data_IF_569107215602
#
_entry.id   IF_569107215602
#
_cell.length_a   1.000
_cell.length_b   1.000
_cell.length_c   1.000
_cell.angle_alpha   90.00
_cell.angle_beta   90.00
_cell.angle_gamma   90.00
#
_symmetry.space_group_name_H-M   'P 1'
#
loop_
_entity.id
_entity.type
_entity.pdbx_description
1 polymer ?
#
# COMPACT_ATOMS: atom_id res chain seq x y z
N UNK A 1 -48.65 12.06 -12.37
CA UNK A 1 -47.65 10.89 -13.65
C UNK A 1 -46.50 12.21 -14.40
N UNK A 2 -46.29 13.22 -14.30
CA UNK A 2 -45.07 13.90 -15.04
C UNK A 2 -43.63 14.11 -14.14
N UNK A 3 -43.98 13.94 -12.65
CA UNK A 3 -42.52 13.85 -11.66
C UNK A 3 -42.20 12.63 -11.59
N UNK A 4 -42.80 11.86 -11.67
CA UNK A 4 -41.65 10.15 -11.83
C UNK A 4 -40.82 10.23 -12.95
N UNK A 5 -40.92 10.66 -13.88
CA UNK A 5 -39.89 10.52 -15.38
C UNK A 5 -38.85 11.30 -15.25
N UNK A 6 -38.69 12.80 -14.51
CA UNK A 6 -37.68 13.34 -14.43
C UNK A 6 -36.57 12.89 -13.32
N UNK A 7 -37.10 12.16 -12.49
CA UNK A 7 -35.99 11.32 -11.51
C UNK A 7 -35.79 10.38 -11.93
N UNK A 8 -35.84 9.39 -12.48
CA UNK A 8 -35.46 8.56 -13.58
C UNK A 8 -34.46 9.00 -14.42
N UNK A 9 -34.89 10.53 -15.37
CA UNK A 9 -33.08 10.73 -15.98
C UNK A 9 -32.32 11.17 -15.20
N UNK A 10 -32.60 11.88 -14.01
CA UNK A 10 -31.51 12.72 -13.52
C UNK A 10 -30.65 11.40 -12.31
N UNK A 11 -31.43 10.12 -11.99
CA UNK A 11 -30.38 9.31 -11.68
C UNK A 11 -29.88 8.36 -12.60
N UNK A 12 -30.17 8.75 -14.13
CA UNK A 12 -29.43 7.62 -15.28
C UNK A 12 -27.94 8.79 -15.83
N UNK A 13 -28.27 9.86 -15.61
CA UNK A 13 -27.19 10.98 -16.01
C UNK A 13 -25.98 10.94 -14.32
N UNK A 14 -26.83 11.17 -12.83
CA UNK A 14 -25.78 10.43 -11.63
C UNK A 14 -24.78 9.55 -12.16
N UNK A 15 -25.89 8.45 -12.41
CA UNK A 15 -25.08 6.78 -12.58
C UNK A 15 -23.86 6.89 -13.38
N UNK A 16 -24.15 7.58 -15.00
CA UNK A 16 -23.04 7.45 -15.66
C UNK A 16 -22.16 8.72 -15.84
N UNK A 17 -22.22 9.61 -15.11
CA UNK A 17 -21.27 10.37 -14.60
C UNK A 17 -20.19 9.89 -13.38
N UNK A 18 -21.03 8.62 -12.28
CA UNK A 18 -19.88 8.27 -11.19
C UNK A 18 -19.57 7.08 -11.82
N UNK A 19 -20.02 6.75 -12.79
CA UNK A 19 -18.72 5.52 -13.51
C UNK A 19 -17.94 5.80 -14.32
N UNK A 20 -18.06 7.19 -14.55
CA UNK A 20 -16.82 7.86 -15.21
C UNK A 20 -15.92 8.34 -14.14
N UNK A 21 -15.92 8.05 -12.59
CA UNK A 21 -14.70 8.78 -12.20
C UNK A 21 -13.88 7.50 -10.67
N UNK A 22 -14.14 6.64 -11.06
CA UNK A 22 -13.55 5.51 -10.61
C UNK A 22 -11.66 5.57 -10.78
N UNK A 23 -11.46 6.33 -10.02
CA UNK A 23 -9.98 6.52 -9.51
C UNK A 23 -9.37 4.95 -9.07
N UNK A 24 -9.15 4.37 -9.87
CA UNK A 24 -7.98 3.27 -9.43
C UNK A 24 -6.76 3.77 -8.68
N UNK A 25 -6.88 2.86 -7.63
CA UNK A 25 -5.76 3.05 -7.09
C UNK A 25 -4.47 2.76 -7.37
N UNK A 26 -3.67 4.03 -7.79
CA UNK A 26 -2.50 3.99 -8.13
C UNK A 26 -1.13 3.67 -7.64
N UNK A 27 -0.62 2.50 -8.07
CA UNK A 27 1.14 2.47 -7.75
C UNK A 27 1.74 3.63 -8.01
N UNK A 28 2.28 4.44 -6.91
CA UNK A 28 2.28 5.93 -7.25
C UNK A 28 3.79 5.66 -7.66
N UNK A 29 4.52 6.37 -8.62
CA UNK A 29 5.67 6.32 -9.54
C UNK A 29 6.83 7.11 -8.19
N UNK A 30 7.39 6.61 -8.02
CA UNK A 30 8.45 6.90 -6.85
C UNK A 30 9.82 6.84 -7.23
N UNK A 31 11.22 8.38 -6.13
CA UNK A 31 12.27 8.04 -5.95
C UNK A 31 12.96 7.41 -5.83
N UNK A 32 14.57 7.32 -5.94
CA UNK A 32 15.07 6.35 -5.12
C UNK A 32 15.41 6.89 -3.66
N UNK A 33 15.23 7.93 -3.51
CA UNK A 33 14.75 8.41 -2.00
C UNK A 33 13.71 8.40 -1.04
N UNK A 34 12.84 7.34 -1.87
CA UNK A 34 11.76 7.15 -1.50
C UNK A 34 10.30 8.07 -1.64
N UNK A 35 10.81 9.46 -1.85
CA UNK A 35 10.26 10.72 -2.19
C UNK A 35 9.17 10.36 -3.65
N UNK A 36 8.21 11.08 -3.87
CA UNK A 36 7.75 11.16 -4.76
C UNK A 36 8.01 12.63 -6.01
N UNK A 37 8.21 11.66 -7.24
CA UNK A 37 8.52 12.34 -8.54
C UNK A 37 7.61 13.88 -8.89
N UNK A 38 8.60 14.61 -8.87
CA UNK A 38 8.28 16.13 -8.77
C UNK A 38 8.36 16.69 -10.28
N UNK A 39 7.81 18.07 -10.37
CA UNK A 39 8.06 18.84 -11.80
C UNK A 39 9.37 19.49 -11.57
N UNK A 40 10.02 18.95 -12.48
CA UNK A 40 11.63 19.68 -12.50
C UNK A 40 11.15 21.33 -12.61
N UNK A 41 11.90 22.71 -11.88
CA UNK A 41 12.01 23.56 -12.39
C UNK A 41 12.59 24.36 -13.38
N UNK A 42 12.98 23.61 -13.92
CA UNK A 42 14.09 24.21 -14.75
C UNK A 42 13.87 23.66 -16.69
N UNK A 43 13.38 24.26 -17.71
CA UNK A 43 13.41 24.53 -18.64
C UNK A 43 14.20 23.51 -19.57
N UNK A 44 15.48 23.38 -19.46
CA UNK A 44 16.57 22.61 -19.69
C UNK A 44 17.39 21.81 -19.03
N UNK A 45 16.64 20.76 -18.76
CA UNK A 45 17.55 19.19 -18.19
C UNK A 45 18.17 18.57 -19.72
N UNK A 46 19.46 17.98 -18.99
CA UNK A 46 20.08 17.35 -19.99
C UNK A 46 19.16 15.61 -19.92
N UNK A 47 18.70 15.41 -19.06
CA UNK A 47 18.63 13.96 -18.88
C UNK A 47 16.54 14.32 -19.58
N UNK A 48 16.62 14.28 -20.56
CA UNK A 48 15.15 15.38 -21.53
C UNK A 48 14.19 13.99 -21.44
N UNK A 49 14.20 13.05 -21.00
CA UNK A 49 13.08 11.75 -21.09
C UNK A 49 12.05 12.32 -20.88
N UNK A 50 10.66 12.58 -21.19
CA UNK A 50 9.76 13.23 -21.59
C UNK A 50 8.34 12.85 -20.61
N UNK A 51 9.08 13.06 -19.76
CA UNK A 51 8.36 12.91 -18.23
C UNK A 51 7.61 14.28 -17.99
N UNK A 52 6.42 14.74 -17.57
CA UNK A 52 5.87 15.54 -17.06
C UNK A 52 6.23 15.96 -15.43
N UNK A 53 7.06 14.79 -14.66
CA UNK A 53 7.05 14.50 -13.74
C UNK A 53 8.74 13.86 -13.90
N UNK A 54 10.09 13.89 -13.06
CA UNK A 54 11.35 13.73 -12.36
C UNK A 54 11.38 13.19 -11.31
N UNK A 55 12.63 12.95 -10.78
CA UNK A 55 13.22 12.56 -9.81
C UNK A 55 14.24 13.56 -9.57
N UNK A 56 15.08 13.57 -10.45
CA UNK A 56 15.78 15.13 -10.37
C UNK A 56 16.38 16.25 -10.39
N UNK A 57 16.81 17.48 -9.29
CA UNK A 57 16.90 18.84 -9.56
C UNK A 57 17.90 19.12 -10.77
N UNK A 58 18.21 19.96 -10.87
CA UNK A 58 18.82 20.79 -12.09
C UNK A 58 20.56 20.14 -11.59
N UNK A 59 20.68 20.29 -10.38
CA UNK A 59 22.39 20.11 -9.65
C UNK A 59 22.32 18.52 -10.03
N UNK A 60 21.51 17.65 -9.47
CA UNK A 60 21.46 16.49 -10.02
C UNK A 60 21.84 16.09 -11.32
N UNK A 61 21.06 16.94 -12.20
CA UNK A 61 21.50 16.49 -13.77
C UNK A 61 22.71 16.71 -14.02
N UNK A 62 23.56 17.86 -13.58
CA UNK A 62 24.67 18.01 -14.06
C UNK A 62 25.46 17.28 -13.84
N UNK A 63 25.19 16.72 -12.30
CA UNK A 63 25.80 15.86 -11.65
C UNK A 63 25.89 14.09 -12.91
N UNK A 64 24.77 14.01 -13.27
CA UNK A 64 24.43 13.21 -13.84
C UNK A 64 25.46 13.04 -15.15
N UNK A 65 25.18 14.04 -15.81
CA UNK A 65 25.90 14.47 -17.16
C UNK A 65 27.62 15.02 -17.14
N UNK A 66 28.01 14.88 -16.19
CA UNK A 66 29.41 14.83 -16.03
C UNK A 66 29.74 13.91 -16.07
N UNK A 67 29.05 12.51 -14.94
CA UNK A 67 29.18 11.19 -14.89
C UNK A 67 29.29 10.83 -16.36
N UNK A 68 28.21 10.65 -16.89
CA UNK A 68 28.02 10.85 -18.46
C UNK A 68 29.49 10.95 -19.33
N UNK A 69 29.93 12.24 -19.46
CA UNK A 69 30.66 12.38 -20.27
C UNK A 69 32.21 11.98 -19.41
N UNK A 70 32.58 11.79 -18.51
CA UNK A 70 33.34 10.45 -17.80
C UNK A 70 33.64 9.67 -18.59
N UNK A 71 32.39 8.59 -17.95
CA UNK A 71 32.25 6.89 -18.83
C UNK A 71 32.35 7.51 -20.06
N UNK A 72 32.00 8.38 -20.78
CA UNK A 72 32.14 8.28 -22.11
C UNK A 72 33.02 8.28 -22.87
N UNK A 73 34.24 8.96 -22.26
CA UNK A 73 35.99 9.34 -22.37
C UNK A 73 36.56 7.86 -22.68
N UNK A 74 35.80 6.74 -21.53
CA UNK A 74 36.73 5.64 -21.25
C UNK A 74 36.35 4.36 -22.53
N UNK A 75 35.47 4.75 -23.38
CA UNK A 75 34.66 3.68 -24.73
C UNK A 75 35.70 4.40 -26.30
N UNK A 76 36.04 3.50 -26.28
CA UNK A 76 37.26 3.06 -27.67
C UNK A 76 35.77 4.00 -28.84
N UNK A 77 36.93 4.47 -29.97
CA UNK A 77 36.48 5.06 -30.86
C UNK A 77 34.97 4.63 -32.06
N UNK A 78 35.44 2.82 -31.87
CA UNK A 78 34.58 2.40 -32.77
C UNK A 78 33.37 2.25 -32.15
N UNK A 79 33.01 1.92 -30.33
CA UNK A 79 31.61 1.94 -30.23
C UNK A 79 30.83 3.30 -30.00
N UNK A 80 32.09 4.16 -29.32
CA UNK A 80 31.43 5.74 -29.24
C UNK A 80 30.08 5.81 -29.47
N UNK A 81 30.08 6.02 -30.77
CA UNK A 81 28.54 6.53 -31.61
C UNK A 81 27.82 5.71 -30.99
N UNK A 82 27.34 4.49 -30.71
CA UNK A 82 26.51 3.14 -30.27
C UNK A 82 26.34 3.60 -28.72
N UNK A 83 27.01 3.68 -28.14
CA UNK A 83 27.42 4.09 -27.01
C UNK A 83 26.48 4.98 -26.28
N UNK A 84 27.33 6.37 -26.55
CA UNK A 84 26.80 7.58 -26.64
C UNK A 84 25.23 7.62 -26.05
N UNK A 85 24.20 6.85 -27.30
CA UNK A 85 22.71 6.25 -26.98
C UNK A 85 22.23 5.72 -26.20
N UNK A 86 22.84 4.67 -25.64
CA UNK A 86 22.56 3.78 -24.35
C UNK A 86 23.05 4.34 -23.64
N UNK A 87 24.25 4.91 -23.17
CA UNK A 87 24.48 5.51 -22.29
C UNK A 87 23.80 6.58 -21.34
N UNK A 88 23.50 7.21 -21.73
CA UNK A 88 22.94 8.48 -22.26
C UNK A 88 21.66 8.00 -21.67
N UNK A 89 20.83 7.31 -22.07
CA UNK A 89 19.44 6.45 -21.35
C UNK A 89 19.40 5.69 -19.94
N UNK A 90 20.64 4.98 -19.48
CA UNK A 90 21.21 4.09 -18.58
C UNK A 90 21.06 5.15 -18.08
N UNK A 91 21.96 6.20 -17.49
CA UNK A 91 22.65 7.55 -16.68
C UNK A 91 21.11 7.86 -16.21
N UNK A 92 20.34 8.64 -17.10
CA UNK A 92 19.17 9.06 -17.07
C UNK A 92 17.89 8.59 -16.04
N UNK A 93 18.45 7.02 -15.95
CA UNK A 93 17.60 6.35 -15.32
C UNK A 93 17.00 6.66 -13.89
N UNK A 94 18.24 7.39 -13.12
CA UNK A 94 18.18 7.84 -12.06
C UNK A 94 17.67 9.16 -11.42
N UNK A 95 16.91 9.64 -12.81
CA UNK A 95 15.76 11.10 -12.76
C UNK A 95 14.34 10.09 -13.55
N UNK A 96 14.65 8.92 -13.58
CA UNK A 96 13.30 8.58 -14.27
C UNK A 96 12.23 8.52 -12.92
N UNK A 97 10.89 8.70 -13.37
CA UNK A 97 9.50 8.83 -12.03
C UNK A 97 9.73 7.35 -11.33
N UNK A 98 10.19 6.92 -12.01
CA UNK A 98 10.36 5.07 -11.61
C UNK A 98 11.49 4.78 -11.18
N UNK A 99 12.62 5.48 -10.60
CA UNK A 99 13.57 5.22 -10.10
C UNK A 99 13.73 4.27 -8.80
N UNK A 100 12.75 4.57 -8.67
CA UNK A 100 12.61 3.75 -6.92
C UNK A 100 12.47 2.07 -7.24
N UNK A 101 11.71 1.78 -8.17
CA UNK A 101 11.29 0.30 -8.90
C UNK A 101 12.48 -0.16 -9.90
N UNK A 102 13.26 0.88 -10.57
CA UNK A 102 14.20 0.42 -11.50
C UNK A 102 15.07 0.35 -10.61
N UNK A 103 15.73 0.48 -9.40
CA UNK A 103 16.74 0.13 -9.24
C UNK A 103 16.70 -0.70 -7.67
N UNK A 104 15.59 -1.20 -7.77
CA UNK A 104 14.82 -1.97 -6.64
C UNK A 104 14.99 -1.33 -5.16
N UNK A 105 14.44 -0.42 -4.96
CA UNK A 105 14.73 0.66 -3.73
C UNK A 105 13.46 -0.20 -2.93
N UNK A 106 12.29 -0.22 -3.02
CA UNK A 106 11.10 -0.77 -2.61
C UNK A 106 11.52 -2.18 -1.68
N UNK A 107 11.35 -2.79 -2.53
CA UNK A 107 11.83 -4.08 -1.99
C UNK A 107 12.88 -4.41 -1.53
N UNK A 108 14.34 -3.82 -1.32
CA UNK A 108 15.35 -3.92 -0.76
C UNK A 108 15.70 -2.87 0.67
N UNK A 109 15.44 -3.90 1.88
CA UNK A 109 15.42 -3.05 2.92
C UNK A 109 16.99 -2.18 3.21
N UNK A 110 18.43 -3.35 2.75
CA UNK A 110 19.01 -2.68 2.47
C UNK A 110 19.84 -1.69 1.33
N UNK A 111 18.77 -1.44 0.55
CA UNK A 111 19.04 -0.52 -0.39
C UNK A 111 20.65 0.26 -0.26
N UNK A 112 21.43 0.11 -0.88
CA UNK A 112 22.45 1.26 -1.13
C UNK A 112 23.01 1.52 -2.76
N UNK A 113 22.71 3.28 -2.54
CA UNK A 113 22.88 3.75 -3.81
C UNK A 113 24.14 3.53 -4.73
N UNK A 114 25.22 3.34 -4.28
CA UNK A 114 26.36 3.12 -4.29
C UNK A 114 26.56 1.33 -5.29
N UNK A 115 25.84 0.51 -4.91
CA UNK A 115 26.11 -0.86 -4.90
C UNK A 115 25.26 -1.13 -6.04
N UNK A 116 23.78 -0.01 -6.14
CA UNK A 116 22.42 -0.94 -6.74
C UNK A 116 22.57 -0.67 -8.44
N UNK A 117 22.16 -1.94 -8.74
CA UNK A 117 22.39 -1.95 -10.55
C UNK A 117 21.01 -1.64 -10.78
N UNK A 118 21.12 -1.04 -12.56
CA UNK A 118 19.69 -0.37 -12.64
C UNK A 118 19.14 -1.74 -13.14
N UNK A 119 17.74 -2.08 -13.19
CA UNK A 119 16.78 -3.18 -13.93
C UNK A 119 16.53 -2.57 -15.42
N UNK A 120 17.30 -3.48 -16.15
CA UNK A 120 17.62 -3.23 -18.09
C UNK A 120 17.02 -5.15 -18.41
N UNK A 121 16.21 -4.46 -19.69
CA UNK A 121 15.07 -5.54 -20.22
C UNK A 121 16.57 -6.02 -21.25
N UNK A 122 16.66 -7.67 -21.12
CA UNK A 122 17.69 -8.47 -21.68
C UNK A 122 17.95 -7.90 -22.94
N UNK A 123 17.53 -7.76 -23.76
CA UNK A 123 17.65 -7.48 -25.30
C UNK A 123 18.58 -5.59 -25.06
N UNK A 124 17.85 -4.58 -24.48
CA UNK A 124 18.46 -3.88 -24.02
C UNK A 124 19.62 -3.41 -23.68
N UNK A 125 19.73 -4.53 -22.28
CA UNK A 125 21.45 -4.58 -21.71
C UNK A 125 22.09 -5.49 -22.66
N UNK A 126 21.88 -5.99 -23.29
CA UNK A 126 23.14 -6.88 -24.13
C UNK A 126 23.58 -5.91 -25.25
N UNK A 127 22.75 -5.08 -25.90
CA UNK A 127 23.36 -3.97 -26.60
C UNK A 127 24.12 -2.73 -25.82
N UNK A 128 23.52 -2.61 -24.57
CA UNK A 128 24.30 -1.87 -23.72
C UNK A 128 26.04 -2.68 -23.52
N UNK A 129 25.97 -3.70 -23.01
CA UNK A 129 27.13 -4.45 -22.63
C UNK A 129 27.74 -4.36 -24.10
N UNK A 130 27.30 -4.71 -25.21
CA UNK A 130 28.20 -5.20 -26.71
C UNK A 130 28.70 -3.74 -26.91
N UNK A 131 28.21 -2.32 -26.56
CA UNK A 131 28.66 -1.05 -26.80
C UNK A 131 29.47 -0.48 -26.21
N UNK A 132 28.82 -0.55 -24.41
CA UNK A 132 29.53 0.51 -23.93
C UNK A 132 30.37 -0.40 -22.64
N UNK A 133 30.86 -1.64 -22.42
CA UNK A 133 31.73 -2.17 -21.68
C UNK A 133 32.87 -1.70 -20.75
N UNK A 134 33.29 -0.81 -21.47
CA UNK A 134 34.14 0.80 -20.27
C UNK A 134 33.45 1.04 -19.57
N UNK A 135 32.47 1.97 -20.12
CA UNK A 135 31.65 2.49 -19.65
C UNK A 135 30.77 2.01 -18.48
N UNK A 136 30.56 0.60 -18.83
CA UNK A 136 29.73 0.37 -17.71
C UNK A 136 30.47 0.14 -16.28
N UNK A 137 31.77 -0.88 -16.34
CA UNK A 137 32.67 -1.13 -15.53
C UNK A 137 33.14 0.55 -14.98
N UNK A 138 32.93 1.70 -15.35
CA UNK A 138 33.60 3.07 -15.09
C UNK A 138 32.55 3.28 -13.72
N UNK A 139 31.00 3.56 -14.34
CA UNK A 139 29.80 3.44 -13.63
C UNK A 139 29.62 2.43 -12.59
N UNK A 140 29.49 0.76 -12.68
CA UNK A 140 29.04 -0.10 -11.77
C UNK A 140 29.80 -0.94 -11.46
N UNK A 141 31.52 -0.76 -11.94
CA UNK A 141 32.53 -1.66 -11.76
C UNK A 141 32.26 -1.61 -9.91
N UNK A 142 32.20 -0.93 -9.04
CA UNK A 142 32.43 -0.81 -7.55
C UNK A 142 31.13 -1.79 -7.31
N UNK A 143 30.06 -1.76 -7.65
CA UNK A 143 29.22 -2.14 -7.13
C UNK A 143 28.97 -3.45 -7.76
N UNK A 144 29.49 -3.82 -9.07
CA UNK A 144 29.90 -5.59 -9.60
C UNK A 144 31.12 -5.87 -8.72
N UNK A 145 31.91 -5.61 -8.28
CA UNK A 145 33.23 -6.22 -7.18
C UNK A 145 32.21 -6.61 -6.18
N UNK A 146 31.60 -5.86 -5.54
CA UNK A 146 31.05 -5.95 -4.04
C UNK A 146 30.35 -6.93 -4.28
N UNK A 147 28.99 -7.02 -5.40
CA UNK A 147 28.21 -8.12 -5.65
C UNK A 147 29.02 -9.64 -6.50
N UNK A 148 30.12 -9.80 -6.94
CA UNK A 148 31.29 -10.41 -7.21
C UNK A 148 30.82 -11.05 -8.68
N UNK A 149 30.03 -9.32 -9.49
CA UNK A 149 29.31 -9.98 -10.96
C UNK A 149 30.32 -9.51 -11.72
N UNK A 150 30.21 -10.81 -12.87
CA UNK A 150 31.31 -10.32 -13.79
C UNK A 150 30.36 -9.45 -15.01
N UNK A 151 30.88 -9.20 -16.36
CA UNK A 151 30.17 -8.09 -17.12
C UNK A 151 29.43 -8.93 -17.68
N UNK A 152 29.81 -10.24 -18.12
CA UNK A 152 28.95 -11.36 -18.47
C UNK A 152 27.75 -11.61 -18.03
N UNK A 153 27.92 -11.21 -16.58
CA UNK A 153 26.45 -11.39 -15.86
C UNK A 153 26.22 -9.73 -15.91
N UNK A 154 26.67 -9.06 -15.60
CA UNK A 154 25.38 -8.10 -15.42
C UNK A 154 24.22 -7.89 -16.26
N UNK A 155 23.83 -8.49 -17.37
CA UNK A 155 22.54 -8.11 -18.26
C UNK A 155 21.53 -9.57 -17.13
N UNK A 156 22.33 -10.57 -17.04
CA UNK A 156 21.44 -11.47 -15.87
C UNK A 156 21.13 -11.02 -14.55
N UNK A 157 21.68 -10.32 -13.96
CA UNK A 157 21.78 -9.55 -12.69
C UNK A 157 20.66 -8.43 -12.44
N UNK A 158 21.10 -7.60 -13.80
CA UNK A 158 20.19 -6.31 -13.88
C UNK A 158 19.10 -6.81 -14.20
N UNK A 159 18.78 -8.22 -15.07
CA UNK A 159 17.10 -8.56 -15.02
C UNK A 159 16.65 -8.85 -14.09
N UNK A 160 17.19 -9.55 -12.91
CA UNK A 160 16.68 -10.45 -11.77
C UNK A 160 16.10 -9.33 -10.83
N UNK A 161 16.24 -8.19 -10.85
CA UNK A 161 15.21 -7.48 -10.07
C UNK A 161 13.93 -7.36 -10.12
N UNK A 162 12.80 -8.12 -9.09
CA UNK A 162 11.89 -8.59 -8.85
C UNK A 162 10.93 -8.96 -10.62
N UNK A 163 11.06 -7.91 -11.32
CA UNK A 163 9.88 -8.16 -12.47
C UNK A 163 10.58 -7.66 -13.61
N UNK A 164 10.22 -8.65 -14.51
CA UNK A 164 11.19 -8.55 -15.84
C UNK A 164 10.21 -7.38 -16.82
N UNK A 165 8.78 -7.47 -16.79
CA UNK A 165 8.12 -6.36 -17.46
C UNK A 165 8.34 -4.86 -16.37
N UNK A 166 9.04 -4.90 -15.59
CA UNK A 166 9.29 -3.79 -14.96
C UNK A 166 10.51 -3.09 -15.32
N UNK A 167 11.42 -3.44 -15.98
CA UNK A 167 12.74 -3.28 -16.18
C UNK A 167 13.02 -2.14 -17.60
N UNK A 168 13.84 -1.42 -17.65
CA UNK A 168 13.99 -0.16 -18.71
C UNK A 168 14.09 -0.59 -19.86
N UNK A 169 13.52 -0.91 -21.21
CA UNK A 169 12.55 0.22 -21.53
C UNK A 169 10.67 -0.15 -21.14
N UNK A 170 10.57 -1.70 -21.16
CA UNK A 170 9.25 -1.96 -20.89
C UNK A 170 8.10 -1.50 -19.63
N UNK A 171 8.97 -0.64 -18.78
CA UNK A 171 8.31 -0.34 -17.54
C UNK A 171 7.08 0.89 -17.96
N UNK A 172 7.56 1.73 -18.99
CA UNK A 172 6.36 2.41 -19.59
C UNK A 172 4.91 1.98 -19.92
N UNK A 173 5.13 0.61 -20.98
CA UNK A 173 4.42 0.27 -21.75
C UNK A 173 3.70 -0.92 -20.23
N UNK A 174 4.08 -1.24 -19.72
CA UNK A 174 3.71 -2.14 -18.69
C UNK A 174 2.86 -1.14 -17.38
N UNK A 175 3.45 -0.04 -16.76
CA UNK A 175 2.60 1.03 -16.43
C UNK A 175 1.84 1.46 -16.99
N UNK A 176 1.34 1.98 -18.25
CA UNK A 176 0.41 2.19 -18.90
C UNK A 176 -0.52 1.36 -19.29
N UNK A 177 -0.65 0.07 -19.51
CA UNK A 177 -1.39 -1.37 -19.04
C UNK A 177 -2.06 -1.71 -17.87
N UNK A 178 -0.67 -1.60 -16.70
CA UNK A 178 -1.53 -1.70 -15.56
C UNK A 178 -2.22 -0.56 -15.30
N UNK A 179 -2.09 0.97 -15.99
CA UNK A 179 -2.98 2.07 -15.42
C UNK A 179 -4.09 1.70 -16.05
N UNK A 180 -4.60 0.82 -17.36
CA UNK A 180 -5.39 0.71 -18.24
C UNK A 180 -6.25 -0.47 -18.03
N UNK A 181 -5.67 -1.29 -17.31
CA UNK A 181 -6.02 -2.53 -16.74
C UNK A 181 -7.34 -2.19 -15.32
N UNK A 182 -8.51 -2.83 -15.72
CA UNK A 182 -9.48 -2.91 -14.66
C UNK A 182 -8.90 -3.67 -13.13
N UNK A 183 -9.08 -3.59 -11.98
CA UNK A 183 -8.61 -4.01 -11.03
C UNK A 183 -8.93 -5.78 -10.95
N UNK A 184 -9.78 -6.37 -11.52
CA UNK A 184 -10.25 -7.77 -12.30
C UNK A 184 -8.77 -8.31 -12.94
N UNK A 185 -7.80 -7.78 -13.26
CA UNK A 185 -6.85 -8.71 -13.78
C UNK A 185 -5.83 -8.81 -13.46
N UNK A 186 -5.55 -8.98 -12.05
CA UNK A 186 -4.13 -9.19 -11.74
C UNK A 186 -4.33 -10.59 -11.53
N UNK A 187 -5.66 -10.59 -11.40
CA UNK A 187 -5.59 -12.53 -11.44
C UNK A 187 -5.33 -13.37 -12.13
N UNK A 188 -5.53 -12.90 -13.78
CA UNK A 188 -5.64 -13.69 -14.99
C UNK A 188 -4.38 -13.54 -15.62
N UNK A 189 -3.15 -13.12 -15.16
CA UNK A 189 -1.75 -13.34 -16.00
C UNK A 189 -1.09 -14.19 -15.94
N UNK A 190 -1.05 -14.99 -14.44
CA UNK A 190 -0.26 -15.97 -13.93
C UNK A 190 -0.83 -16.96 -14.18
N UNK A 191 0.34 -17.87 -15.68
CA UNK A 191 0.44 -19.13 -15.65
C UNK A 191 0.87 -19.90 -14.98
N UNK A 192 0.40 -20.48 -13.96
CA UNK A 192 0.44 -21.12 -12.37
C UNK A 192 1.43 -22.41 -12.76
N UNK A 193 2.52 -22.46 -13.31
CA UNK A 193 3.65 -23.73 -13.95
C UNK A 193 5.05 -22.69 -13.65
N UNK A 194 5.69 -21.97 -13.20
CA UNK A 194 6.91 -21.68 -12.87
C UNK A 194 7.12 -22.01 -11.59
N UNK A 195 7.76 -22.92 -11.56
CA UNK A 195 8.36 -23.31 -10.46
C UNK A 195 9.02 -22.16 -9.36
N UNK A 196 8.68 -21.86 -8.35
CA UNK A 196 8.99 -20.25 -7.56
C UNK A 196 8.21 -19.48 -7.67
N UNK A 197 7.30 -19.51 -7.93
CA UNK A 197 6.04 -18.20 -7.89
C UNK A 197 4.82 -18.85 -6.67
N UNK A 198 4.23 -17.46 -6.26
CA UNK A 198 3.15 -17.55 -5.72
C UNK A 198 2.32 -17.76 -6.19
N UNK A 199 0.84 -18.81 -5.58
CA UNK A 199 -0.41 -18.71 -6.30
C UNK A 199 -1.23 -17.61 -5.35
N UNK A 200 -2.22 -16.98 -6.21
CA UNK A 200 -3.19 -16.68 -4.78
C UNK A 200 -4.71 -17.59 -5.25
N UNK A 201 -5.23 -18.19 -4.45
CA UNK A 201 -6.71 -18.73 -4.97
C UNK A 201 -7.90 -18.16 -3.97
N UNK A 202 -8.73 -17.59 -3.97
CA UNK A 202 -9.97 -17.05 -3.81
C UNK A 202 -10.34 -18.30 -2.94
N UNK A 203 -10.73 -17.80 -1.69
CA UNK A 203 -11.27 -19.04 -0.34
C UNK A 203 -12.56 -18.10 -0.31
N UNK A 204 -13.09 -17.14 -0.22
CA UNK A 204 -14.07 -16.61 0.73
C UNK A 204 -14.54 -15.23 -0.31
N UNK A 205 -15.98 -14.81 -0.88
CA UNK A 205 -16.20 -13.79 -1.35
C UNK A 205 -17.17 -13.21 -0.86
N UNK A 206 -17.83 -12.02 -1.00
CA UNK A 206 -19.03 -11.23 -0.83
C UNK A 206 -18.78 -10.92 0.75
N UNK A 207 -17.77 -10.44 0.63
CA UNK A 207 -17.39 -9.56 2.11
C UNK A 207 -17.51 -8.23 2.41
N UNK A 208 -18.00 -7.62 3.58
CA UNK A 208 -18.25 -6.20 3.55
C UNK A 208 -17.49 -5.30 4.36
N UNK A 209 -15.97 -4.73 3.41
CA UNK A 209 -14.64 -4.06 3.98
C UNK A 209 -14.47 -4.98 5.21
N UNK A 210 -13.53 -6.06 4.79
CA UNK A 210 -12.64 -6.58 5.18
C UNK A 210 -11.91 -6.21 5.79
N UNK A 211 -11.70 -6.14 7.36
CA UNK A 211 -10.10 -5.52 7.29
C UNK A 211 -8.76 -6.45 8.31
N UNK A 212 -9.22 -7.73 9.09
CA UNK A 212 -8.52 -8.35 9.64
C UNK A 212 -8.72 -10.17 9.28
N UNK A 213 -8.00 -10.84 9.29
CA UNK A 213 -8.00 -12.19 9.09
C UNK A 213 -7.03 -12.86 10.18
N UNK A 214 -7.64 -13.03 11.25
CA UNK A 214 -7.43 -13.81 12.61
C UNK A 214 -7.22 -15.33 13.19
N UNK A 215 -6.32 -15.97 13.79
CA UNK A 215 -6.54 -17.27 14.06
C UNK A 215 -6.32 -17.27 15.77
N UNK A 216 -7.68 -18.08 16.75
CA UNK A 216 -7.29 -17.90 17.91
C UNK A 216 -6.58 -18.50 18.84
N UNK A 217 -5.49 -19.40 17.88
CA UNK A 217 -4.79 -20.09 18.78
C UNK A 217 -4.56 -20.93 19.65
N UNK A 218 -5.90 -21.42 19.14
CA UNK A 218 -7.18 -22.75 20.12
C UNK A 218 -6.88 -23.94 19.10
N UNK A 219 -5.91 -24.56 18.34
CA UNK A 219 -5.81 -25.15 17.57
C UNK A 219 -7.20 -25.82 17.08
N UNK A 220 -7.94 -25.10 16.95
CA UNK A 220 -9.40 -25.75 15.98
C UNK A 220 -9.38 -25.26 14.63
N UNK A 221 -8.15 -24.92 14.51
CA UNK A 221 -7.81 -23.99 12.71
C UNK A 221 -8.81 -23.27 12.26
N UNK A 222 -9.67 -22.70 13.47
CA UNK A 222 -10.97 -21.71 12.99
C UNK A 222 -10.13 -19.95 12.25
N UNK A 223 -9.97 -19.80 11.04
CA UNK A 223 -10.20 -18.29 10.84
C UNK A 223 -11.14 -17.58 11.44
N UNK A 224 -10.91 -16.15 11.77
CA UNK A 224 -11.62 -15.07 11.69
C UNK A 224 -12.26 -13.77 11.21
N UNK A 225 -12.89 -13.45 10.20
CA UNK A 225 -13.03 -12.00 9.71
C UNK A 225 -13.53 -11.42 10.20
N UNK A 226 -12.99 -10.09 10.06
CA UNK A 226 -13.27 -8.84 11.06
C UNK A 226 -13.84 -7.93 9.68
N UNK A 227 -14.96 -7.37 9.84
CA UNK A 227 -15.96 -6.69 8.61
C UNK A 227 -15.91 -5.27 9.18
N UNK A 228 -15.48 -4.04 8.91
CA UNK A 228 -15.63 -2.80 8.79
C UNK A 228 -16.99 -2.36 9.51
N UNK A 229 -18.02 -2.89 9.06
CA UNK A 229 -19.37 -2.51 9.52
C UNK A 229 -19.93 -3.31 11.05
N UNK A 230 -19.00 -3.60 11.50
CA UNK A 230 -18.94 -4.28 12.99
C UNK A 230 -19.26 -5.93 13.11
N UNK A 231 -19.48 -6.91 12.24
CA UNK A 231 -19.79 -8.17 11.88
C UNK A 231 -17.98 -9.44 11.61
N UNK A 232 -17.97 -10.20 12.58
CA UNK A 232 -16.90 -10.74 12.53
C UNK A 232 -17.26 -12.47 12.33
N UNK A 233 -16.92 -12.98 11.09
CA UNK A 233 -17.42 -14.78 10.89
C UNK A 233 -16.39 -15.47 10.69
N UNK A 234 -16.75 -16.72 11.35
CA UNK A 234 -15.80 -17.87 11.16
C UNK A 234 -15.94 -18.16 10.25
N UNK A 235 -14.36 -19.01 9.77
CA UNK A 235 -13.87 -19.76 8.55
C UNK A 235 -13.60 -21.03 9.16
N UNK A 236 -14.02 -22.16 9.00
CA UNK A 236 -13.54 -23.30 9.24
C UNK A 236 -12.50 -23.89 8.54
N UNK A 237 -11.66 -24.73 9.07
CA UNK A 237 -10.98 -25.55 8.28
C UNK A 237 -11.07 -25.84 7.08
N UNK A 238 -12.02 -26.40 6.77
CA UNK A 238 -12.54 -26.82 5.31
C UNK A 238 -12.99 -25.92 4.69
N UNK A 239 -12.60 -24.25 4.96
CA UNK A 239 -12.82 -23.09 3.85
C UNK A 239 -14.48 -22.31 4.24
N UNK A 240 -15.35 -23.33 4.67
CA UNK A 240 -16.67 -22.78 4.85
C UNK A 240 -16.48 -21.34 5.92
N UNK A 241 -16.93 -20.38 5.30
CA UNK A 241 -17.65 -19.63 5.95
C UNK A 241 -19.13 -19.86 6.62
N UNK A 242 -19.33 -19.82 8.54
CA UNK A 242 -20.21 -19.63 8.49
C UNK A 242 -21.13 -18.38 8.71
N UNK A 243 -22.95 -18.73 8.15
CA UNK A 243 -23.69 -17.68 7.79
C UNK A 243 -24.28 -16.94 9.26
N UNK A 244 -23.73 -17.26 10.33
CA UNK A 244 -24.26 -16.57 11.82
C UNK A 244 -23.07 -16.34 12.05
N UNK A 245 -22.42 -14.98 12.24
CA UNK A 245 -21.32 -14.45 12.87
C UNK A 245 -20.96 -14.92 13.79
N UNK A 246 -19.56 -14.78 14.42
CA UNK A 246 -19.08 -15.12 15.11
C UNK A 246 -19.49 -13.80 16.65
N UNK A 247 -19.30 -12.48 15.96
CA UNK A 247 -19.59 -11.36 16.73
C UNK A 247 -20.72 -10.73 15.85
N UNK A 248 -21.73 -9.96 15.87
CA UNK A 248 -22.44 -8.69 15.68
C UNK A 248 -22.90 -7.73 16.62
N UNK A 249 -21.69 -6.47 16.57
CA UNK A 249 -22.12 -5.13 17.12
C UNK A 249 -22.22 -4.30 16.16
N UNK A 250 -22.80 -4.33 14.59
CA UNK A 250 -23.52 -3.57 14.25
C UNK A 250 -24.40 -2.23 14.45
N UNK A 251 -25.09 -2.87 15.78
CA UNK A 251 -25.70 -1.70 16.35
C UNK A 251 -24.99 -0.32 17.15
N UNK A 252 -23.67 -0.85 17.83
CA UNK A 252 -22.68 -0.16 18.20
C UNK A 252 -22.03 0.78 17.44
N UNK A 253 -21.45 0.31 16.33
CA UNK A 253 -20.22 0.50 15.52
C UNK A 253 -20.89 2.36 14.89
N UNK A 254 -20.41 3.13 14.82
CA UNK A 254 -20.52 4.21 13.68
C UNK A 254 -19.67 3.80 12.47
N UNK A 255 -20.50 4.15 11.48
CA UNK A 255 -19.76 3.69 10.06
C UNK A 255 -20.51 4.61 9.04
N UNK A 256 -20.12 4.50 8.12
CA UNK A 256 -20.58 5.18 6.42
C UNK A 256 -19.95 4.70 5.72
N UNK A 257 -21.01 4.85 4.35
CA UNK A 257 -20.22 4.56 2.85
C UNK A 257 -19.58 6.14 2.37
N UNK A 258 -18.91 6.87 3.31
CA UNK A 258 -18.66 7.85 2.71
C UNK A 258 -16.80 7.34 2.32
N UNK A 259 -16.14 7.89 1.43
CA UNK A 259 -14.93 7.23 1.13
C UNK A 259 -13.88 8.17 1.70
N UNK A 260 -12.65 7.07 2.40
CA UNK A 260 -12.00 7.68 3.25
C UNK A 260 -12.52 7.74 4.54
N UNK A 261 -13.60 7.16 5.25
CA UNK A 261 -14.49 6.84 6.74
C UNK A 261 -13.61 5.40 6.92
N UNK A 262 -12.82 5.69 7.71
CA UNK A 262 -12.40 4.63 8.35
C UNK A 262 -12.94 3.85 9.77
N UNK A 263 -14.15 4.93 10.07
CA UNK A 263 -14.88 4.43 11.42
C UNK A 263 -15.40 3.29 11.17
N UNK A 264 -15.20 1.88 12.21
CA UNK A 264 -16.42 1.11 12.17
C UNK A 264 -15.63 0.08 13.17
N UNK A 265 -15.51 -1.30 13.40
CA UNK A 265 -14.81 -2.21 14.09
C UNK A 265 -13.50 -2.42 13.23
N UNK A 266 -12.48 -1.90 14.10
CA UNK A 266 -11.34 -1.70 13.16
C UNK A 266 -9.99 -2.45 13.91
N UNK A 267 -10.15 -3.17 14.76
CA UNK A 267 -9.58 -4.18 15.78
C UNK A 267 -9.85 -5.51 16.46
N UNK A 268 -9.60 -6.10 16.44
CA UNK A 268 -9.85 -7.46 17.01
C UNK A 268 -8.79 -8.41 17.57
N UNK A 269 -8.62 -9.01 18.40
CA UNK A 269 -7.33 -9.70 19.04
C UNK A 269 -7.80 -11.19 20.30
N UNK A 270 -7.41 -12.05 19.81
CA UNK A 270 -7.86 -13.03 21.24
C UNK A 270 -6.80 -13.10 21.80
N UNK A 271 -7.03 -13.41 23.48
CA UNK A 271 -6.14 -13.33 24.30
C UNK A 271 -5.34 -14.38 24.19
N UNK A 272 -3.76 -14.40 24.64
CA UNK A 272 -2.76 -15.59 24.46
C UNK A 272 -3.21 -17.07 25.08
N UNK A 273 -3.99 -16.58 25.88
CA UNK A 273 -4.39 -18.06 26.49
C UNK A 273 -6.37 -18.16 26.45
N UNK A 274 -6.54 -17.93 25.34
CA UNK A 274 -8.24 -17.94 24.71
C UNK A 274 -8.45 -18.89 25.26
N UNK A 275 -7.95 -20.46 24.86
CA UNK A 275 -8.79 -21.35 24.97
C UNK A 275 -8.65 -22.07 26.71
N UNK A 276 -8.21 -21.12 27.33
CA UNK A 276 -8.49 -21.63 28.81
C UNK A 276 -9.08 -20.65 29.26
N UNK A 277 -9.53 -19.29 28.86
CA UNK A 277 -10.48 -18.09 29.42
C UNK A 277 -11.19 -18.12 28.43
N UNK A 278 -11.27 -18.04 27.15
CA UNK A 278 -12.46 -17.58 26.61
C UNK A 278 -12.05 -15.91 26.33
N UNK A 279 -11.19 -15.15 26.17
CA UNK A 279 -11.07 -13.48 26.19
C UNK A 279 -10.23 -13.41 24.70
N UNK A 280 -11.35 -12.33 24.56
CA UNK A 280 -10.95 -11.22 22.92
C UNK A 280 -11.00 -9.90 23.34
N UNK A 281 -10.67 -8.89 22.84
CA UNK A 281 -11.12 -7.74 22.95
C UNK A 281 -11.03 -6.96 21.47
N UNK A 282 -11.87 -6.19 21.79
CA UNK A 282 -12.33 -5.45 20.63
C UNK A 282 -11.36 -3.67 20.47
N UNK A 283 -11.49 -3.38 18.81
CA UNK A 283 -11.54 -1.76 19.36
C UNK A 283 -12.34 -1.67 17.97
N UNK A 284 -13.05 -0.10 18.45
CA UNK A 284 -14.28 0.27 17.44
C UNK A 284 -14.47 1.55 18.15
N UNK A 285 -15.09 2.23 16.57
CA UNK A 285 -15.34 3.51 17.03
C UNK A 285 -16.90 3.74 16.82
N UNK A 286 -17.78 4.18 17.90
CA UNK A 286 -18.89 4.67 18.38
C UNK A 286 -19.38 6.27 18.56
N UNK A 287 -20.70 6.80 18.53
CA UNK A 287 -21.07 7.97 19.06
C UNK A 287 -20.85 7.85 20.16
N UNK A 288 -20.29 9.05 20.26
CA UNK A 288 -20.19 9.83 21.77
C UNK A 288 -21.44 10.10 22.63
N UNK A 289 -21.61 9.53 23.65
CA UNK A 289 -23.47 9.60 24.41
C UNK A 289 -23.14 10.98 24.96
N UNK A 290 -23.66 11.49 25.39
CA UNK A 290 -23.95 12.96 25.95
C UNK A 290 -24.06 14.26 25.24
N UNK A 291 -23.84 13.91 23.63
CA UNK A 291 -23.72 15.11 23.14
C UNK A 291 -24.93 16.01 23.22
N UNK A 292 -25.43 16.92 24.12
CA UNK A 292 -26.24 18.25 23.87
C UNK A 292 -25.93 18.80 22.66
N UNK A 293 -27.37 19.47 21.83
CA UNK A 293 -27.04 19.83 20.32
C UNK A 293 -25.89 20.64 21.08
N UNK A 294 -24.65 20.62 20.46
CA UNK A 294 -23.99 22.05 20.64
C UNK A 294 -24.64 23.24 19.65
N UNK A 295 -25.41 24.09 20.31
CA UNK A 295 -25.75 25.22 19.62
C UNK A 295 -24.64 26.28 19.11
N UNK A 296 -23.26 25.69 19.17
CA UNK A 296 -22.56 26.48 18.31
C UNK A 296 -22.35 26.10 16.92
N UNK A 297 -22.52 26.84 15.56
CA UNK A 297 -22.37 26.05 14.46
C UNK A 297 -20.94 25.96 14.13
N UNK A 298 -19.98 26.12 15.23
CA UNK A 298 -18.67 25.97 14.70
C UNK A 298 -17.89 24.96 15.42
N UNK A 299 -18.63 24.25 16.08
CA UNK A 299 -18.35 22.99 16.89
C UNK A 299 -19.09 21.85 16.67
N UNK A 300 -20.35 22.02 15.68
CA UNK A 300 -20.74 20.58 15.65
C UNK A 300 -20.09 19.56 15.14
N UNK A 301 -18.60 19.49 14.09
CA UNK A 301 -17.95 18.21 14.05
C UNK A 301 -17.06 17.86 15.15
N UNK A 302 -16.62 18.69 16.13
CA UNK A 302 -16.11 18.17 17.08
C UNK A 302 -16.80 17.41 17.91
N UNK A 303 -16.09 15.98 18.36
CA UNK A 303 -16.11 15.30 19.52
C UNK A 303 -17.69 14.49 19.36
N UNK A 304 -17.93 14.26 18.37
CA UNK A 304 -18.85 13.54 17.90
C UNK A 304 -18.37 11.76 18.31
N UNK A 305 -17.38 11.08 17.93
CA UNK A 305 -17.03 9.57 18.20
C UNK A 305 -16.28 9.46 19.25
N UNK A 306 -16.12 8.19 19.92
CA UNK A 306 -15.17 7.52 20.44
C UNK A 306 -14.87 6.33 20.18
N UNK A 307 -13.00 6.04 20.03
CA UNK A 307 -12.74 4.96 20.04
C UNK A 307 -13.20 4.22 21.67
N UNK A 308 -13.53 2.66 21.48
CA UNK A 308 -13.74 1.76 22.78
C UNK A 308 -13.22 0.93 22.38
N UNK A 309 -11.74 0.39 23.16
CA UNK A 309 -11.54 -0.85 23.92
C UNK A 309 -11.95 -1.75 24.78
N UNK A 310 -13.00 -2.73 24.77
CA UNK A 310 -13.61 -3.56 25.20
C UNK A 310 -12.98 -5.13 24.83
N UNK A 311 -13.15 -5.61 25.82
CA UNK A 311 -13.30 -7.05 26.21
C UNK A 311 -14.38 -7.59 26.16
N UNK A 312 -14.20 -8.91 25.37
CA UNK A 312 -15.50 -9.98 25.38
C UNK A 312 -15.34 -11.49 25.57
N UNK A 313 -15.83 -12.06 25.96
CA UNK A 313 -15.87 -13.69 26.19
C UNK A 313 -16.32 -14.51 25.13
N UNK A 314 -15.95 -15.44 24.68
CA UNK A 314 -16.93 -16.27 23.93
C UNK A 314 -18.03 -17.19 24.62
N UNK A 315 -19.14 -17.12 24.24
CA UNK A 315 -20.45 -17.86 24.59
C UNK A 315 -20.15 -19.53 24.93
N UNK A 316 -20.39 -20.03 26.39
CA UNK A 316 -19.97 -21.36 26.84
C UNK A 316 -20.96 -22.37 26.51
N UNK A 317 -22.00 -21.96 25.76
CA UNK A 317 -22.95 -22.58 24.75
C UNK A 317 -22.56 -22.91 23.29
N UNK A 318 -21.33 -22.00 22.76
CA UNK A 318 -21.27 -21.59 21.03
C UNK A 318 -19.95 -21.37 21.14
N UNK A 319 -18.98 -22.12 20.89
CA UNK A 319 -17.63 -21.96 20.25
C UNK A 319 -17.59 -20.96 19.75
N UNK A 320 -18.59 -20.95 18.58
CA UNK A 320 -18.70 -19.98 17.05
C UNK A 320 -19.36 -18.88 17.58
N UNK A 321 -19.48 -18.17 18.48
CA UNK A 321 -20.20 -16.81 18.96
C UNK A 321 -19.85 -16.59 20.61
N UNK A 322 -19.46 -14.95 20.69
CA UNK A 322 -19.50 -14.26 21.76
C UNK A 322 -20.61 -14.54 22.67
N UNK A 323 -20.73 -14.35 24.01
CA UNK A 323 -21.23 -13.89 24.62
C UNK A 323 -21.69 -12.59 24.64
N UNK A 324 -23.09 -11.94 24.27
CA UNK A 324 -22.94 -10.37 23.53
C UNK A 324 -23.76 -9.46 25.01
N UNK A 325 -23.81 -10.10 25.86
CA UNK A 325 -23.72 -9.52 27.57
C UNK A 325 -22.29 -9.87 28.03
N UNK A 326 -21.31 -10.01 27.52
CA UNK A 326 -20.32 -10.46 28.28
C UNK A 326 -19.24 -8.80 28.18
N UNK A 327 -19.25 -7.91 27.50
CA UNK A 327 -18.48 -6.78 27.26
C UNK A 327 -18.44 -6.18 28.51
N UNK A 328 -16.91 -5.81 28.34
CA UNK A 328 -16.61 -5.43 29.36
C UNK A 328 -15.64 -4.25 28.93
N UNK A 329 -16.24 -2.78 28.73
CA UNK A 329 -15.31 -1.42 27.99
C UNK A 329 -13.98 -1.13 29.31
N UNK A 330 -13.16 -1.21 28.38
CA UNK A 330 -11.54 -1.19 29.03
C UNK A 330 -11.32 0.12 29.17
N UNK A 331 -11.05 1.10 28.19
CA UNK A 331 -10.79 2.32 27.97
C UNK A 331 -11.88 2.89 26.58
N UNK A 332 -11.38 4.00 26.46
CA UNK A 332 -12.63 5.12 25.75
C UNK A 332 -11.58 6.43 25.51
N UNK A 333 -11.45 6.57 24.03
CA UNK A 333 -10.68 7.39 23.51
C UNK A 333 -10.99 8.43 22.64
N UNK A 334 -11.29 9.70 22.64
CA UNK A 334 -12.14 10.67 21.88
C UNK A 334 -11.40 10.64 20.68
N UNK A 335 -12.22 10.75 19.42
CA UNK A 335 -11.97 10.78 17.90
C UNK A 335 -12.93 11.32 17.17
N UNK A 336 -12.48 12.79 16.78
CA UNK A 336 -13.13 14.03 16.79
C UNK A 336 -13.46 13.93 15.02
N UNK A 337 -12.57 12.98 14.29
CA UNK A 337 -12.60 12.70 12.77
C UNK A 337 -12.99 11.00 12.66
N UNK A 338 -13.42 11.14 11.38
CA UNK A 338 -13.87 9.30 11.39
C UNK A 338 -12.32 9.06 10.20
N UNK A 339 -11.30 9.54 10.09
CA UNK A 339 -9.76 9.13 9.83
C UNK A 339 -8.97 9.32 10.48
N UNK A 340 -7.72 8.52 10.22
CA UNK A 340 -6.52 8.32 11.22
C UNK A 340 -7.05 7.72 12.67
N UNK A 341 -7.87 6.61 12.73
CA UNK A 341 -8.82 5.80 13.67
C UNK A 341 -7.80 4.98 14.48
N UNK A 342 -6.82 4.53 13.87
CA UNK A 342 -5.89 3.58 14.18
C UNK A 342 -6.76 2.35 14.30
N UNK A 343 -6.63 1.59 15.62
CA UNK A 343 -7.20 0.68 16.24
C UNK A 343 -6.61 -1.17 16.03
N UNK A 344 -5.21 -0.84 15.68
CA UNK A 344 -4.94 -2.33 15.75
C UNK A 344 -4.65 -2.72 17.21
N UNK A 345 -5.05 -3.79 17.64
CA UNK A 345 -4.87 -4.78 18.93
C UNK A 345 -3.71 -5.89 18.56
N UNK A 346 -3.04 -6.06 19.43
CA UNK A 346 -1.72 -7.31 19.70
C UNK A 346 -1.67 -7.46 20.92
N UNK A 347 -1.06 -8.78 21.33
CA UNK A 347 -0.57 -9.18 22.53
C UNK A 347 0.87 -9.12 22.01
N UNK A 348 2.38 -8.72 22.47
CA UNK A 348 3.65 -9.04 22.52
C UNK A 348 3.77 -10.11 23.48
N UNK A 349 4.95 -10.79 23.44
CA UNK A 349 5.75 -11.77 23.60
C UNK A 349 5.74 -11.72 25.37
N UNK A 350 5.73 -10.47 25.70
CA UNK A 350 5.63 -10.06 27.29
C UNK A 350 4.26 -10.54 28.08
N UNK A 351 2.99 -10.24 26.76
CA UNK A 351 1.83 -10.96 27.37
C UNK A 351 0.81 -9.52 28.15
N UNK A 352 1.47 -8.21 27.51
CA UNK A 352 0.74 -6.93 27.47
C UNK A 352 0.07 -6.94 26.14
N UNK A 353 -1.32 -5.80 26.16
CA UNK A 353 -2.56 -5.66 25.11
C UNK A 353 -1.71 -4.59 25.02
N UNK A 354 -1.10 -4.12 23.60
CA UNK A 354 -0.77 -3.29 22.79
C UNK A 354 -1.74 -2.58 22.08
N UNK A 355 -2.43 -1.56 21.96
CA UNK A 355 -3.34 -0.60 21.68
C UNK A 355 -2.40 0.45 20.83
N UNK A 356 -2.98 0.69 19.60
CA UNK A 356 -2.47 1.45 18.39
C UNK A 356 -3.80 2.54 18.10
N UNK A 357 -3.69 3.31 18.90
CA UNK A 357 -4.86 4.47 18.41
C UNK A 357 -4.21 5.48 17.36
N UNK A 358 -5.01 5.96 16.53
CA UNK A 358 -4.49 6.75 15.48
C UNK A 358 -4.87 8.85 16.15
N UNK A 359 -4.11 9.85 15.36
CA UNK A 359 -4.36 11.20 16.41
C UNK A 359 -5.84 11.43 15.92
N UNK A 360 -7.07 10.96 15.61
CA UNK A 360 -8.31 10.91 15.20
C UNK A 360 -8.24 12.09 14.48
N UNK A 361 -7.58 12.65 13.36
CA UNK A 361 -7.93 13.21 12.34
C UNK A 361 -7.85 14.30 11.65
N UNK A 362 -8.44 14.71 10.48
CA UNK A 362 -8.58 16.03 10.40
C UNK A 362 -6.99 16.78 9.81
N UNK A 363 -6.69 17.68 8.86
CA UNK A 363 -5.77 18.31 8.41
C UNK A 363 -5.47 19.14 9.17
N UNK A 364 -3.72 18.93 9.79
CA UNK A 364 -3.46 20.14 10.96
C UNK A 364 -3.67 20.34 11.82
N UNK A 365 -4.27 19.10 12.24
CA UNK A 365 -4.29 18.58 13.52
C UNK A 365 -5.09 19.92 14.83
N UNK A 366 -6.30 20.14 13.91
CA UNK A 366 -7.12 21.27 14.57
C UNK A 366 -8.33 21.51 15.97
N UNK A 367 -8.26 20.07 16.60
CA UNK A 367 -8.70 19.68 17.80
C UNK A 367 -7.73 19.83 19.18
N UNK A 368 -8.17 20.21 20.20
CA UNK A 368 -7.64 20.72 21.35
C UNK A 368 -6.85 21.95 21.35
N UNK A 369 -6.01 21.77 22.76
CA UNK A 369 -5.07 22.87 22.69
C UNK A 369 -4.02 22.70 22.10
N UNK A 370 -3.63 21.08 22.12
CA UNK A 370 -2.20 21.31 21.50
C UNK A 370 -2.23 20.29 20.20
N UNK A 371 -3.38 20.56 19.38
CA UNK A 371 -4.04 19.94 18.48
C UNK A 371 -4.35 18.32 18.92
N UNK A 372 -4.19 17.30 17.78
CA UNK A 372 -4.98 16.22 17.74
C UNK A 372 -4.64 15.36 19.00
N UNK A 373 -3.01 16.22 19.73
CA UNK A 373 -3.00 15.04 20.83
C UNK A 373 -3.17 13.88 21.10
N UNK A 374 -3.47 12.75 20.57
CA UNK A 374 -3.26 11.34 20.52
C UNK A 374 -1.90 10.91 20.00
N UNK A 375 -0.90 11.39 19.61
CA UNK A 375 0.38 11.44 19.81
C UNK A 375 1.01 12.17 19.86
#
# INVERSE_FOLDING_TARGET
MWWFKNCAMAMFLSLVVFVLTCYSVQSHPQCLDSQPPFKPNAKRMWCKDSFKLGCCTKRDDSKLKALYDTALKTVNAQNKSQCKRYLSKVVCLKCHSWSAHIYDVEANPNYNAKAALPCLGWKFCTNFVTHCAQAIEYIYGAAMKTRNITLGDFCRESEVALNKDLCYPKIKKTVRQLKNSKPDNIARGLNATQKGCLCVREVIHNLRNPLALLHANDQTHRMFIVEQIGLVYVILPNERKLDTPFMDIRSKVLTSSAFGDERGLLGMVFHPKYRENGRLFVYYITKKVGNKKKTDPKEWWLGTSVAVLSEWRVSGADLNRVDQHSEKVLMSIEQPKGNHNGGQLLFGKDKYLYVFPGDGGAAGDPFGKFGNALN
#
